data_IF_875169228707
#
_entry.id   IF_875169228707
#
_cell.length_a   1.000
_cell.length_b   1.000
_cell.length_c   1.000
_cell.angle_alpha   90.00
_cell.angle_beta   90.00
_cell.angle_gamma   90.00
#
_symmetry.space_group_name_H-M   'P 1'
#
loop_
_entity.id
_entity.type
_entity.pdbx_description
1 polymer ?
#
# COMPACT_ATOMS: atom_id res chain seq x y z
N UNK A 1 -32.01 17.87 -27.09
CA UNK A 1 -30.85 18.72 -26.91
C UNK A 1 -30.02 17.49 -26.07
N UNK A 2 -28.66 16.68 -26.25
CA UNK A 2 -28.06 15.61 -26.14
C UNK A 2 -27.23 16.40 -25.36
N UNK A 3 -27.40 16.27 -23.87
CA UNK A 3 -26.08 16.34 -23.04
C UNK A 3 -24.97 15.46 -23.36
N UNK A 4 -24.00 16.36 -23.74
CA UNK A 4 -23.10 15.48 -24.45
C UNK A 4 -22.14 15.66 -22.24
N UNK A 5 -22.11 14.44 -22.04
CA UNK A 5 -21.54 13.63 -21.06
C UNK A 5 -19.97 13.80 -21.28
N UNK A 6 -19.47 14.99 -21.23
CA UNK A 6 -17.72 14.69 -20.74
C UNK A 6 -16.87 14.56 -20.09
N UNK A 7 -17.64 13.73 -19.43
CA UNK A 7 -16.76 12.49 -18.81
C UNK A 7 -15.72 12.05 -19.49
N UNK A 8 -14.40 12.14 -18.43
CA UNK A 8 -12.95 11.84 -19.27
C UNK A 8 -13.01 10.10 -19.43
N UNK A 9 -12.45 9.60 -20.52
CA UNK A 9 -12.24 8.17 -20.53
C UNK A 9 -11.31 7.77 -20.31
N UNK A 10 -11.56 6.17 -19.79
CA UNK A 10 -10.67 5.63 -18.90
C UNK A 10 -8.68 5.61 -19.55
N UNK A 11 -9.03 5.66 -20.44
CA UNK A 11 -7.44 6.52 -20.86
C UNK A 11 -6.81 7.62 -20.60
N UNK A 12 -8.13 8.60 -20.72
CA UNK A 12 -7.70 9.85 -19.92
C UNK A 12 -7.17 10.00 -18.61
N UNK A 13 -8.36 9.49 -17.89
CA UNK A 13 -8.11 9.13 -16.49
C UNK A 13 -6.63 8.22 -16.52
N UNK A 14 -6.06 7.55 -16.94
CA UNK A 14 -5.03 6.21 -16.72
C UNK A 14 -3.48 7.77 -16.92
N UNK A 15 -3.99 8.83 -17.98
CA UNK A 15 -2.56 9.35 -18.41
C UNK A 15 -2.91 9.94 -17.10
N UNK A 16 -3.91 10.96 -16.55
CA UNK A 16 -3.96 11.85 -15.43
C UNK A 16 -3.52 11.08 -14.57
N UNK A 17 -3.36 9.91 -13.85
CA UNK A 17 -2.81 9.20 -12.92
C UNK A 17 -1.53 8.94 -12.81
N UNK A 18 -1.03 8.81 -14.09
CA UNK A 18 1.00 8.17 -14.48
C UNK A 18 1.57 10.03 -14.35
N UNK A 19 0.37 10.90 -15.04
CA UNK A 19 0.81 12.38 -14.53
C UNK A 19 0.32 13.19 -12.94
N UNK A 20 -0.02 12.41 -12.19
CA UNK A 20 -0.33 12.69 -10.76
C UNK A 20 0.97 11.66 -10.17
N UNK A 21 0.92 10.87 -10.35
CA UNK A 21 2.10 9.89 -9.44
C UNK A 21 4.00 10.16 -9.87
N UNK A 22 3.98 11.09 -11.37
CA UNK A 22 4.92 11.39 -11.72
C UNK A 22 5.25 13.35 -10.39
N UNK A 23 4.09 13.75 -10.74
CA UNK A 23 4.62 15.18 -10.08
C UNK A 23 4.73 14.86 -8.27
N UNK A 24 3.80 13.35 -7.48
CA UNK A 24 3.98 13.32 -6.41
C UNK A 24 5.21 12.72 -6.22
N UNK A 25 6.10 12.10 -6.97
CA UNK A 25 7.48 11.82 -6.83
C UNK A 25 8.31 13.02 -6.93
N UNK A 26 7.81 14.18 -7.88
CA UNK A 26 8.74 14.92 -8.01
C UNK A 26 8.79 15.68 -7.07
N UNK A 27 7.51 16.03 -6.66
CA UNK A 27 7.25 17.64 -5.33
C UNK A 27 8.28 17.01 -3.81
N UNK A 28 8.24 15.42 -3.69
CA UNK A 28 9.40 14.81 -2.36
C UNK A 28 10.37 14.38 -2.47
N UNK A 29 10.81 14.70 -3.68
CA UNK A 29 12.37 14.34 -4.34
C UNK A 29 12.37 13.06 -3.92
N UNK A 30 11.60 12.30 -4.53
CA UNK A 30 11.85 10.54 -4.75
C UNK A 30 12.83 9.65 -5.62
N UNK A 31 13.57 9.19 -5.52
CA UNK A 31 14.86 9.10 -6.35
C UNK A 31 14.22 7.56 -6.70
N UNK A 32 13.81 7.29 -8.34
CA UNK A 32 12.90 6.21 -8.69
C UNK A 32 14.38 5.33 -8.79
N UNK A 33 14.41 3.99 -8.80
CA UNK A 33 15.07 2.97 -9.54
C UNK A 33 14.84 1.40 -9.81
N UNK A 34 15.46 1.22 -10.72
CA UNK A 34 14.61 -0.09 -11.26
C UNK A 34 15.44 -1.59 -10.74
N UNK A 35 13.95 -2.16 -10.96
CA UNK A 35 14.07 -3.75 -10.11
C UNK A 35 15.75 -4.42 -10.38
N UNK A 36 16.40 -3.96 -11.03
CA UNK A 36 17.74 -4.29 -11.51
C UNK A 36 18.77 -4.29 -10.45
N UNK A 37 18.35 -2.45 -10.54
CA UNK A 37 19.35 -2.02 -9.46
C UNK A 37 18.71 -2.49 -7.96
N UNK A 38 17.76 -2.58 -7.50
CA UNK A 38 17.22 -3.07 -6.43
C UNK A 38 17.60 -4.42 -6.03
N UNK A 39 17.72 -5.11 -6.69
CA UNK A 39 18.31 -6.49 -6.33
C UNK A 39 20.22 -6.10 -6.41
N UNK A 40 20.42 -5.41 -7.17
CA UNK A 40 21.77 -5.34 -7.07
C UNK A 40 22.15 -4.63 -5.64
N UNK A 41 21.06 -3.90 -5.08
CA UNK A 41 21.79 -3.52 -3.58
C UNK A 41 20.94 -4.11 -2.25
N UNK A 42 21.04 -5.60 -2.78
CA UNK A 42 20.73 -6.93 -1.83
C UNK A 42 19.01 -6.51 -1.21
N UNK A 43 18.64 -5.87 -1.87
CA UNK A 43 17.21 -5.71 -1.36
C UNK A 43 16.56 -4.87 -0.68
N UNK A 44 17.94 -3.22 -0.42
CA UNK A 44 17.23 -2.46 0.73
C UNK A 44 17.28 -1.04 -0.58
N UNK A 45 16.54 -0.03 0.28
CA UNK A 45 16.58 0.77 -0.19
C UNK A 45 16.85 1.94 0.52
N UNK A 46 17.44 3.19 -0.07
CA UNK A 46 17.95 4.96 0.56
C UNK A 46 16.76 5.06 1.09
N UNK A 47 16.92 6.52 2.20
CA UNK A 47 15.65 7.05 2.59
C UNK A 47 14.27 7.31 1.71
N UNK A 48 15.30 7.87 0.79
CA UNK A 48 14.22 8.84 -0.17
C UNK A 48 14.45 7.74 -1.84
N UNK A 49 14.71 6.32 -1.50
CA UNK A 49 14.87 5.82 -3.04
C UNK A 49 13.44 4.90 -2.71
N UNK A 50 13.19 4.52 -4.01
CA UNK A 50 11.96 4.11 -4.15
C UNK A 50 12.11 3.12 -5.65
N UNK A 51 11.77 1.55 -5.58
CA UNK A 51 11.66 0.59 -6.52
C UNK A 51 10.87 1.04 -7.16
N UNK A 52 10.63 0.64 -8.51
CA UNK A 52 9.52 0.43 -9.44
C UNK A 52 9.44 -0.66 -9.96
N UNK A 53 8.32 -1.44 -9.72
CA UNK A 53 7.76 -2.84 -9.62
C UNK A 53 6.96 -2.90 -11.32
N UNK A 54 7.64 -3.02 -12.48
CA UNK A 54 7.14 -2.68 -13.72
C UNK A 54 5.86 -3.06 -13.91
N UNK A 55 5.79 -4.75 -13.26
CA UNK A 55 4.88 -5.42 -14.00
C UNK A 55 3.37 -5.19 -13.12
N UNK A 56 3.60 -4.41 -11.92
CA UNK A 56 2.47 -4.02 -11.21
C UNK A 56 2.17 -2.17 -10.82
N UNK A 57 3.43 -1.29 -11.62
CA UNK A 57 3.19 -0.60 -11.52
C UNK A 57 3.66 0.40 -9.74
N UNK A 58 3.54 -0.61 -9.19
CA UNK A 58 3.62 0.06 -7.09
C UNK A 58 5.09 0.32 -7.46
N UNK A 59 4.98 1.52 -6.70
CA UNK A 59 6.77 1.80 -6.03
C UNK A 59 6.88 1.21 -4.54
N UNK A 60 8.02 1.13 -4.26
CA UNK A 60 8.29 0.60 -2.89
C UNK A 60 9.24 1.15 -2.62
N UNK A 61 9.44 1.98 -1.07
CA UNK A 61 10.32 2.30 -0.17
C UNK A 61 10.39 1.55 1.02
N UNK A 62 11.49 0.48 1.40
CA UNK A 62 11.89 -0.18 2.57
C UNK A 62 12.29 0.19 3.66
N UNK A 63 12.11 0.99 4.22
CA UNK A 63 12.07 1.52 5.64
C UNK A 63 12.94 0.50 6.94
N UNK A 64 11.85 -0.61 6.98
CA UNK A 64 12.36 -1.77 7.34
C UNK A 64 12.27 -3.28 6.94
N UNK A 65 13.42 -3.80 6.78
CA UNK A 65 12.67 -5.20 6.57
C UNK A 65 11.70 -6.15 7.65
N UNK A 66 12.15 -6.17 8.34
CA UNK A 66 11.87 -6.96 9.69
C UNK A 66 12.32 -6.84 11.11
N UNK A 67 11.43 -7.60 12.27
CA UNK A 67 12.41 -7.15 13.83
C UNK A 67 13.52 -8.12 14.06
N UNK A 68 14.14 -9.20 13.03
CA UNK A 68 15.06 -10.02 13.26
C UNK A 68 16.42 -9.29 12.32
N UNK A 69 16.05 -8.29 11.33
CA UNK A 69 17.08 -7.63 10.65
C UNK A 69 17.70 -8.55 9.33
N UNK A 70 18.57 -8.67 9.13
CA UNK A 70 19.23 -9.80 8.15
C UNK A 70 18.91 -11.29 8.39
N UNK A 71 19.03 -11.60 10.02
CA UNK A 71 18.63 -12.20 10.35
C UNK A 71 17.28 -13.56 10.36
N UNK A 72 16.69 -12.73 9.86
CA UNK A 72 15.31 -12.64 9.72
C UNK A 72 15.00 -13.43 8.48
N UNK A 73 13.58 -13.87 8.13
CA UNK A 73 13.24 -14.88 7.04
C UNK A 73 12.32 -14.63 6.45
N UNK A 74 12.34 -14.38 4.94
CA UNK A 74 11.11 -13.83 4.61
C UNK A 74 9.73 -14.97 4.47
N UNK A 75 8.48 -14.83 4.30
CA UNK A 75 7.32 -15.60 5.11
C UNK A 75 7.30 -17.10 3.73
N UNK A 76 7.46 -18.03 3.99
CA UNK A 76 7.16 -19.27 2.90
C UNK A 76 5.90 -19.77 2.94
N UNK A 77 5.78 -20.50 1.84
CA UNK A 77 4.39 -20.98 1.55
C UNK A 77 3.54 -21.69 2.25
N UNK A 78 2.43 -21.13 1.98
CA UNK A 78 1.65 -21.81 3.53
C UNK A 78 0.41 -19.82 3.38
N UNK A 79 0.18 -20.29 4.73
CA UNK A 79 -1.06 -19.69 5.45
C UNK A 79 -0.56 -18.37 6.76
N UNK A 80 -0.30 -17.34 6.31
CA UNK A 80 -0.26 -16.53 7.72
C UNK A 80 -1.09 -15.52 7.95
N UNK A 81 -1.01 -15.16 9.00
CA UNK A 81 -2.21 -13.99 9.68
C UNK A 81 -0.82 -13.04 9.81
N UNK A 82 -1.43 -11.64 9.38
CA UNK A 82 -0.64 -10.52 8.93
C UNK A 82 -1.64 -9.20 9.94
N UNK A 83 -0.77 -8.71 10.48
CA UNK A 83 -1.71 -7.51 11.46
C UNK A 83 -0.95 -5.99 10.74
N UNK A 84 -1.38 -5.64 10.01
CA UNK A 84 -0.82 -4.30 9.35
C UNK A 84 -1.85 -3.09 9.85
N UNK A 85 -0.42 -2.04 10.25
CA UNK A 85 -1.16 -0.41 10.43
C UNK A 85 -0.63 0.48 9.36
N UNK A 86 -1.55 1.13 8.97
CA UNK A 86 -1.18 1.75 7.66
C UNK A 86 -1.80 3.47 8.12
N UNK A 87 -1.33 4.56 7.00
CA UNK A 87 -1.63 5.54 6.48
C UNK A 87 -2.28 5.59 5.20
N UNK A 88 -3.39 5.99 4.43
CA UNK A 88 -3.58 6.04 3.38
C UNK A 88 -4.02 7.41 2.98
N UNK A 89 -3.17 8.06 1.69
CA UNK A 89 -2.53 9.42 1.29
C UNK A 89 -3.28 9.57 0.15
N UNK A 90 -4.44 10.38 -0.95
CA UNK A 90 -4.42 10.27 -1.80
C UNK A 90 -3.48 11.40 -2.49
N UNK A 91 -3.16 10.50 -3.54
CA UNK A 91 -1.92 11.24 -4.74
C UNK A 91 -2.10 12.22 -6.03
N UNK A 92 -3.62 11.60 -6.17
CA UNK A 92 -4.07 12.70 -6.75
C UNK A 92 -5.79 13.03 -6.69
N UNK A 93 -5.97 14.64 -6.38
CA UNK A 93 -7.67 15.15 -6.45
C UNK A 93 -8.69 14.50 -7.33
N UNK A 94 -9.96 14.28 -6.47
CA UNK A 94 -11.28 13.52 -7.01
C UNK A 94 -12.28 14.26 -6.75
N UNK A 95 -12.79 15.13 -6.59
CA UNK A 95 -13.90 16.05 -7.34
C UNK A 95 -15.07 15.10 -6.17
N UNK A 96 -15.35 14.37 -7.11
CA UNK A 96 -16.65 13.70 -7.13
C UNK A 96 -16.28 12.79 -6.22
N UNK A 97 -15.29 12.51 -5.47
CA UNK A 97 -15.11 11.86 -4.19
C UNK A 97 -14.74 13.06 -3.02
N UNK A 98 -14.86 14.05 -3.53
CA UNK A 98 -14.35 15.32 -2.24
C UNK A 98 -13.28 15.11 -1.57
N UNK A 99 -12.10 14.55 -2.08
CA UNK A 99 -10.63 14.86 -1.56
C UNK A 99 -9.64 15.28 -2.59
N UNK A 100 -8.42 15.87 -1.71
CA UNK A 100 -7.43 16.98 -2.76
C UNK A 100 -5.94 15.81 -2.77
N UNK A 101 -5.44 16.33 -3.76
CA UNK A 101 -4.06 15.42 -3.44
C UNK A 101 -3.41 15.65 -1.73
N UNK A 102 -2.97 14.94 -1.43
CA UNK A 102 -2.22 15.17 0.07
C UNK A 102 -2.90 14.72 1.56
N UNK A 103 -4.05 14.63 0.91
CA UNK A 103 -5.54 14.60 2.10
C UNK A 103 -5.50 12.91 2.69
N UNK A 104 -5.61 12.66 3.70
CA UNK A 104 -5.42 11.43 4.05
C UNK A 104 -6.96 10.48 4.08
N UNK A 105 -7.07 9.81 3.44
CA UNK A 105 -8.37 9.02 3.03
C UNK A 105 -8.83 7.95 4.71
N UNK A 106 -8.00 6.91 4.75
CA UNK A 106 -7.88 6.26 5.99
C UNK A 106 -6.39 6.22 6.56
N UNK A 107 -6.98 5.66 7.90
CA UNK A 107 -5.75 5.58 8.44
C UNK A 107 -5.35 4.90 10.06
N UNK A 108 -4.95 3.85 10.71
CA UNK A 108 -4.83 3.38 11.98
C UNK A 108 -3.36 3.26 12.34
N UNK A 109 -2.63 4.13 12.21
CA UNK A 109 -1.38 4.43 12.73
C UNK A 109 -1.18 5.69 13.33
N UNK A 110 -0.65 5.66 14.84
CA UNK A 110 -0.21 6.78 15.16
C UNK A 110 -1.12 7.50 16.09
N UNK A 111 -1.05 8.23 17.00
CA UNK A 111 -2.23 9.23 18.00
C UNK A 111 -2.54 10.18 17.24
N UNK A 112 -3.97 9.47 16.49
CA UNK A 112 -4.68 10.56 15.72
C UNK A 112 -5.58 10.95 17.21
N UNK A 113 -5.92 10.62 18.20
CA UNK A 113 -7.29 11.17 18.89
C UNK A 113 -8.24 10.17 18.95
N UNK A 114 -8.61 9.14 17.73
CA UNK A 114 -9.29 8.47 17.44
C UNK A 114 -9.01 6.74 18.01
N UNK A 115 -9.49 6.87 19.47
CA UNK A 115 -9.64 5.17 19.89
C UNK A 115 -9.70 4.26 19.33
N UNK A 116 -11.24 4.29 18.33
CA UNK A 116 -11.43 3.46 17.50
C UNK A 116 -10.53 2.77 16.44
N UNK A 117 -9.99 3.54 15.57
CA UNK A 117 -9.07 3.18 14.66
C UNK A 117 -7.49 2.84 15.01
N UNK A 118 -7.43 4.01 16.06
CA UNK A 118 -5.60 3.07 16.38
C UNK A 118 -6.15 1.78 17.34
N UNK A 119 -6.81 1.50 18.14
CA UNK A 119 -6.49 0.31 18.64
C UNK A 119 -6.57 -0.84 17.88
N UNK A 120 -6.93 -0.76 16.96
CA UNK A 120 -7.08 -2.63 16.07
C UNK A 120 -6.03 -2.15 14.86
N UNK A 121 -5.20 -3.13 14.36
CA UNK A 121 -4.81 -3.41 13.67
C UNK A 121 -5.41 -3.92 12.21
N UNK A 122 -5.39 -4.08 10.88
CA UNK A 122 -6.41 -4.66 9.97
C UNK A 122 -5.61 -5.88 9.68
N UNK A 123 -6.36 -7.05 10.05
CA UNK A 123 -6.07 -8.22 10.44
C UNK A 123 -6.03 -8.88 9.13
N UNK A 124 -5.66 -9.48 8.18
CA UNK A 124 -6.07 -10.40 7.07
C UNK A 124 -5.18 -11.56 6.97
N UNK A 125 -5.98 -12.62 6.26
CA UNK A 125 -5.36 -14.11 5.90
C UNK A 125 -4.00 -13.54 4.51
N UNK A 126 -2.96 -14.05 5.02
CA UNK A 126 -2.22 -14.13 3.85
C UNK A 126 -2.16 -15.42 3.60
N UNK A 127 -2.26 -16.00 1.92
CA UNK A 127 -2.04 -17.20 1.25
C UNK A 127 -1.07 -17.25 0.73
N UNK A 128 0.31 -18.26 0.74
CA UNK A 128 1.31 -18.02 -0.42
C UNK A 128 1.27 -19.34 -1.19
N UNK A 129 1.40 -18.95 -2.36
CA UNK A 129 1.23 -20.67 -3.23
C UNK A 129 2.07 -20.64 -4.31
N UNK A 130 3.16 -21.31 -4.38
CA UNK A 130 4.43 -21.10 -5.19
C UNK A 130 5.01 -19.67 -4.79
N UNK A 131 5.00 -18.69 -6.06
CA UNK A 131 5.00 -17.29 -6.43
C UNK A 131 3.82 -16.28 -6.38
N UNK A 132 2.38 -16.69 -6.08
CA UNK A 132 1.47 -16.50 -5.95
C UNK A 132 1.09 -15.65 -4.58
N UNK A 133 0.95 -14.97 -4.22
CA UNK A 133 0.31 -14.02 -3.65
C UNK A 133 -0.94 -13.25 -3.14
N UNK A 134 -1.51 -13.79 -1.95
CA UNK A 134 -3.42 -13.61 -2.02
C UNK A 134 -3.76 -13.28 -0.42
N UNK A 135 -4.81 -12.48 -0.49
CA UNK A 135 -5.09 -11.91 1.18
C UNK A 135 -6.33 -11.87 1.06
N UNK A 136 -7.32 -11.75 1.96
CA UNK A 136 -8.28 -11.62 2.56
C UNK A 136 -8.28 -10.95 3.90
N UNK A 137 -9.01 -9.72 4.33
CA UNK A 137 -9.29 -9.16 5.38
C UNK A 137 -10.10 -10.28 6.28
N UNK A 138 -10.08 -10.04 7.85
CA UNK A 138 -10.71 -11.22 8.51
C UNK A 138 -11.88 -10.49 9.65
N UNK A 139 -11.90 -8.84 9.44
CA UNK A 139 -12.65 -8.56 10.20
C UNK A 139 -13.18 -7.19 9.45
N UNK A 140 -14.22 -7.07 9.84
CA UNK A 140 -15.34 -6.12 9.34
C UNK A 140 -15.77 -4.95 10.06
N UNK A 141 -14.97 -4.71 11.12
CA UNK A 141 -15.54 -3.36 11.83
C UNK A 141 -15.15 -2.06 11.30
N UNK A 142 -16.25 -1.72 11.96
CA UNK A 142 -16.40 -0.36 11.61
C UNK A 142 -15.59 0.77 11.25
N UNK A 143 -15.23 1.34 10.61
CA UNK A 143 -13.94 2.30 9.78
C UNK A 143 -12.78 1.14 9.60
N UNK A 144 -13.11 0.00 9.23
CA UNK A 144 -11.66 -0.96 8.79
C UNK A 144 -11.66 -1.12 7.53
N UNK A 145 -10.78 -1.68 6.73
CA UNK A 145 -10.99 -1.16 5.60
C UNK A 145 -11.59 -2.29 4.54
N UNK A 146 -12.22 -3.23 5.28
CA UNK A 146 -13.17 -3.75 4.81
C UNK A 146 -14.72 -3.18 4.49
N UNK A 147 -14.49 -2.49 5.58
CA UNK A 147 -16.05 -1.55 6.12
C UNK A 147 -16.36 -0.48 5.08
N UNK A 148 -14.95 -0.10 5.31
CA UNK A 148 -14.97 1.38 4.13
C UNK A 148 -15.02 1.17 2.65
N UNK A 149 -14.43 0.03 2.44
CA UNK A 149 -14.21 -0.07 0.57
C UNK A 149 -15.16 -1.29 0.28
N UNK A 150 -16.15 -1.79 1.22
CA UNK A 150 -17.23 -2.97 0.69
C UNK A 150 -16.79 -4.27 0.46
N UNK A 151 -15.01 -4.40 0.49
CA UNK A 151 -14.78 -5.99 0.55
C UNK A 151 -13.85 -6.02 0.94
N UNK A 152 -13.63 -7.95 1.36
CA UNK A 152 -12.87 -8.27 2.03
C UNK A 152 -11.41 -8.60 1.41
N UNK A 153 -11.00 -8.08 0.18
CA UNK A 153 -10.26 -8.48 -0.81
C UNK A 153 -9.03 -6.88 -0.11
N UNK A 154 -7.91 -7.73 -0.06
CA UNK A 154 -6.41 -6.70 0.56
C UNK A 154 -5.98 -5.85 -1.24
N UNK A 155 -5.59 -4.77 -1.49
CA UNK A 155 -5.02 -4.41 -2.47
C UNK A 155 -3.63 -5.43 -2.61
N UNK A 156 -4.04 -5.26 -3.59
CA UNK A 156 -2.88 -6.41 -4.30
C UNK A 156 -1.53 -5.51 -4.38
N UNK A 157 -1.70 -4.65 -4.32
CA UNK A 157 -0.12 -3.16 -3.69
C UNK A 157 0.66 -3.97 -2.37
N UNK A 158 -0.26 -4.45 -1.62
CA UNK A 158 -0.11 -4.09 -0.15
C UNK A 158 0.81 -5.45 -0.07
N UNK A 159 1.08 -6.84 -1.06
CA UNK A 159 1.09 -8.08 -1.15
C UNK A 159 2.47 -7.78 -1.80
N UNK A 160 2.74 -6.80 -2.52
CA UNK A 160 4.03 -6.76 -3.46
C UNK A 160 5.38 -6.49 -2.28
N UNK A 161 5.13 -5.69 -1.25
CA UNK A 161 6.39 -5.91 0.06
C UNK A 161 6.86 -7.00 0.60
N UNK A 162 5.94 -8.36 0.38
CA UNK A 162 6.05 -9.52 1.75
C UNK A 162 7.00 -10.94 0.72
N UNK A 163 7.10 -10.32 -0.26
CA UNK A 163 7.79 -10.93 -1.29
C UNK A 163 9.51 -10.60 -0.70
N UNK A 164 9.55 -9.48 -0.14
CA UNK A 164 10.96 -9.22 0.52
C UNK A 164 11.57 -8.91 1.95
N UNK A 165 10.33 -8.58 2.38
CA UNK A 165 9.82 -8.21 4.02
C UNK A 165 10.34 -9.83 4.77
N UNK A 166 10.59 -9.90 6.01
CA UNK A 166 10.71 -10.43 6.82
C UNK A 166 10.30 -10.39 8.38
N UNK A 167 8.70 -10.55 8.18
CA UNK A 167 8.02 -9.65 9.37
C UNK A 167 8.16 -10.83 10.32
N UNK A 168 7.44 -10.55 11.43
CA UNK A 168 8.20 -11.25 12.42
C UNK A 168 6.90 -10.75 13.85
N UNK A 169 6.46 -11.57 14.75
CA UNK A 169 5.97 -10.94 16.27
C UNK A 169 6.64 -10.01 16.50
N UNK A 170 6.69 -8.55 16.75
CA UNK A 170 6.81 -7.20 17.70
C UNK A 170 6.21 -6.77 18.27
N UNK A 171 6.41 -6.09 19.44
CA UNK A 171 5.60 -4.51 19.93
C UNK A 171 6.47 -3.48 19.87
N UNK A 172 7.45 -3.37 19.01
CA UNK A 172 8.37 -2.65 18.63
C UNK A 172 8.14 -1.70 17.53
N UNK A 173 7.11 -0.48 17.35
CA UNK A 173 7.42 0.38 16.17
C UNK A 173 8.47 0.47 15.53
N UNK A 174 9.97 0.61 15.77
CA UNK A 174 11.04 0.41 15.37
C UNK A 174 11.46 -0.41 14.24
N UNK A 175 11.35 -1.58 15.29
CA UNK A 175 11.37 -3.15 14.32
C UNK A 175 10.80 -3.84 13.62
N UNK A 176 9.36 -3.33 13.63
CA UNK A 176 8.36 -3.75 12.81
C UNK A 176 8.67 -3.92 11.06
N UNK A 177 8.44 -4.59 10.48
CA UNK A 177 8.55 -4.61 8.66
C UNK A 177 7.73 -3.19 8.08
N UNK A 178 8.11 -2.34 7.41
CA UNK A 178 7.67 -1.22 7.24
C UNK A 178 8.42 -0.51 6.07
N UNK A 179 7.04 -0.31 5.23
CA UNK A 179 7.19 0.41 3.83
C UNK A 179 6.63 1.37 3.67
N UNK A 180 7.00 2.16 2.71
CA UNK A 180 6.41 3.40 1.59
C UNK A 180 5.57 3.12 0.63
N UNK A 181 4.87 2.74 -0.11
CA UNK A 181 4.15 2.42 -1.31
C UNK A 181 3.66 3.30 -2.16
N UNK A 182 3.66 3.67 -3.30
CA UNK A 182 2.51 4.47 -4.47
C UNK A 182 2.35 3.43 -5.21
N UNK A 183 1.14 3.12 -4.51
CA UNK A 183 -0.04 2.20 -5.54
C UNK A 183 -0.84 2.59 -6.67
N UNK A 184 -0.53 1.97 -7.78
CA UNK A 184 -1.47 2.63 -8.82
C UNK A 184 -3.17 2.22 -8.41
N UNK A 185 -3.92 2.22 -9.37
CA UNK A 185 -5.67 2.06 -8.82
C UNK A 185 -5.67 0.77 -9.09
N UNK A 186 -5.18 0.21 -10.28
CA UNK A 186 -5.33 -1.18 -10.72
C UNK A 186 -4.68 -2.45 -9.47
N UNK A 187 -4.16 -1.74 -8.17
CA UNK A 187 -3.50 -2.50 -7.62
C UNK A 187 -4.09 -1.86 -6.31
N UNK A 188 -4.73 -0.69 -6.21
CA UNK A 188 -5.53 -0.40 -5.30
C UNK A 188 -6.58 -1.03 -4.46
N UNK A 189 -7.09 -0.10 -4.00
CA UNK A 189 -8.78 -0.40 -3.03
C UNK A 189 -9.77 -0.58 -4.17
N UNK A 190 -10.94 -1.26 -3.65
CA UNK A 190 -12.03 -1.00 -4.88
C UNK A 190 -12.64 0.35 -5.38
N UNK A 191 -12.25 1.14 -4.08
CA UNK A 191 -12.72 2.42 -4.85
C UNK A 191 -12.05 3.28 -5.49
N UNK A 192 -10.64 2.99 -5.40
CA UNK A 192 -9.50 3.47 -6.27
C UNK A 192 -9.51 3.21 -7.65
N UNK A 193 -9.66 1.79 -7.94
CA UNK A 193 -9.79 0.97 -8.87
C UNK A 193 -11.11 1.89 -10.12
N UNK A 194 -12.52 1.68 -9.10
CA UNK A 194 -13.31 2.54 -9.49
C UNK A 194 -13.30 3.45 -10.38
N UNK A 195 -12.93 4.55 -9.91
CA UNK A 195 -12.48 5.93 -10.32
C UNK A 195 -10.97 6.36 -10.28
N UNK A 196 -10.35 5.42 -10.39
CA UNK A 196 -8.99 5.80 -11.45
C UNK A 196 -7.95 6.52 -10.85
N UNK A 197 -7.94 6.48 -9.23
CA UNK A 197 -6.90 7.14 -8.76
C UNK A 197 -5.88 6.87 -7.91
N UNK A 198 -4.58 7.25 -7.29
CA UNK A 198 -3.53 6.70 -6.99
C UNK A 198 -3.11 6.95 -5.60
N UNK A 199 -3.02 6.15 -5.04
CA UNK A 199 -2.93 6.10 -3.15
C UNK A 199 -1.04 6.12 -2.67
N UNK A 200 -0.55 6.73 -1.97
CA UNK A 200 0.64 6.70 -1.58
C UNK A 200 0.15 5.75 -0.15
N UNK A 201 0.58 4.80 0.89
CA UNK A 201 0.53 4.34 2.01
C UNK A 201 2.43 4.27 2.78
N UNK A 202 1.99 4.37 4.20
CA UNK A 202 2.95 3.94 4.50
C UNK A 202 1.83 2.76 5.65
N UNK A 203 3.10 1.61 5.44
CA UNK A 203 2.30 0.61 6.18
C UNK A 203 3.18 -0.56 7.08
N UNK A 204 3.07 -1.25 7.95
CA UNK A 204 3.12 -1.89 8.91
C UNK A 204 3.15 -3.67 8.24
N UNK A 205 3.98 -4.24 9.04
CA UNK A 205 3.63 -5.83 8.98
C UNK A 205 4.28 -6.59 9.83
N UNK A 206 3.20 -7.11 10.96
CA UNK A 206 3.36 -8.05 11.89
C UNK A 206 2.68 -9.22 11.84
N UNK A 207 3.31 -9.98 12.25
CA UNK A 207 2.75 -11.10 12.41
C UNK A 207 1.66 -11.72 13.64
N UNK A 208 0.67 -12.02 13.30
CA UNK A 208 -0.21 -12.64 14.04
C UNK A 208 -0.11 -13.75 14.92
N UNK A 209 -1.44 -14.61 15.49
CA UNK A 209 -1.04 -15.93 15.99
C UNK A 209 -1.00 -16.91 15.32
#
# INVERSE_FOLDING_TARGET
MQSCDNGKTYAEMKEDEADAIHAWILSHNYQIISERDFYNQDTVTNENQFVLFEESGVYMNIMCKGPNGENGEVLKEGSHEILSRFVEVAVQSRDELEFSVGDTLLWNMGNTGNSTLELFPEEYKLTISSSSYSAAFQTSREYSMASIYGTTSVPSGWLVPLKYLKPGRTTSSEKVARVRLIVPHGQGTSKASQYVYPCYYEITYNLGK
#
